data_IF_350084597958
#
_entry.id   IF_350084597958
#
_cell.length_a   1.000
_cell.length_b   1.000
_cell.length_c   1.000
_cell.angle_alpha   90.00
_cell.angle_beta   90.00
_cell.angle_gamma   90.00
#
_symmetry.space_group_name_H-M   'P 1'
#
loop_
_entity.id
_entity.type
_entity.pdbx_description
1 polymer ?
#
# COMPACT_ATOMS: atom_id res chain seq x y z
N UNK A 1 15.22 -8.33 18.51
CA UNK A 1 16.36 -8.57 18.14
C UNK A 1 16.66 -9.03 16.78
N UNK A 2 15.67 -9.55 16.48
CA UNK A 2 15.15 -9.95 15.31
C UNK A 2 14.82 -8.62 14.36
N UNK A 3 14.22 -7.58 15.01
CA UNK A 3 13.95 -6.90 13.69
C UNK A 3 15.11 -5.92 13.05
N UNK A 4 16.47 -5.96 13.51
CA UNK A 4 17.49 -5.27 13.23
C UNK A 4 18.26 -6.79 11.98
N UNK A 5 17.96 -7.91 12.20
CA UNK A 5 18.28 -8.80 11.05
C UNK A 5 17.17 -8.80 9.91
N UNK A 6 16.20 -8.59 10.36
CA UNK A 6 15.01 -8.26 9.39
C UNK A 6 15.18 -7.08 8.34
N UNK A 7 15.51 -6.15 8.95
CA UNK A 7 15.88 -4.79 8.73
C UNK A 7 17.02 -4.67 7.72
N UNK A 8 17.72 -5.85 7.88
CA UNK A 8 19.70 -6.30 7.23
C UNK A 8 18.93 -6.72 6.09
N UNK A 9 18.04 -7.68 5.97
CA UNK A 9 17.10 -8.57 4.48
C UNK A 9 16.74 -8.04 3.60
N UNK A 10 16.12 -6.77 4.39
CA UNK A 10 14.85 -5.53 3.49
C UNK A 10 15.71 -4.54 2.83
N UNK A 11 16.87 -3.99 3.86
CA UNK A 11 17.57 -3.25 3.09
C UNK A 11 18.35 -3.90 1.75
N UNK A 12 18.58 -5.12 1.99
CA UNK A 12 19.10 -5.91 0.71
C UNK A 12 17.91 -5.77 -0.70
N UNK A 13 17.22 -6.71 -0.26
CA UNK A 13 15.96 -6.22 -0.93
C UNK A 13 15.65 -5.55 -1.87
N UNK A 14 15.60 -4.02 -1.35
CA UNK A 14 15.28 -3.16 -1.28
C UNK A 14 15.66 -1.94 -1.93
N UNK A 15 17.24 -1.91 -1.04
CA UNK A 15 18.29 -0.96 -1.56
C UNK A 15 18.90 -1.05 -3.06
N UNK A 16 18.01 -1.67 -4.09
CA UNK A 16 18.56 -1.89 -5.53
C UNK A 16 18.00 -0.10 -6.04
N UNK A 17 16.79 0.74 -5.03
CA UNK A 17 16.60 2.02 -5.57
C UNK A 17 16.77 2.61 -4.68
N UNK A 18 17.14 4.09 -4.30
CA UNK A 18 17.74 4.82 -4.02
C UNK A 18 16.75 5.72 -3.08
N UNK A 19 15.92 5.15 -2.71
CA UNK A 19 14.58 5.72 -2.05
C UNK A 19 14.16 4.74 -1.24
N UNK A 20 14.54 3.61 -0.67
CA UNK A 20 13.55 2.44 -0.44
C UNK A 20 14.21 2.15 1.16
N UNK A 21 14.98 3.09 1.74
CA UNK A 21 15.41 2.88 3.32
C UNK A 21 14.19 2.83 4.10
N UNK A 22 13.37 3.53 4.25
CA UNK A 22 12.56 3.66 4.64
C UNK A 22 11.32 2.78 5.06
N UNK A 23 11.17 2.03 3.51
CA UNK A 23 9.94 1.02 3.46
C UNK A 23 10.84 0.05 4.21
N UNK A 24 12.25 -0.16 3.50
CA UNK A 24 12.64 -1.53 4.91
C UNK A 24 12.89 -1.81 6.37
N UNK A 25 12.37 -0.49 6.82
CA UNK A 25 11.99 -0.30 8.00
C UNK A 25 10.77 -1.11 8.67
N UNK A 26 9.42 -0.36 7.79
CA UNK A 26 8.23 -0.67 7.89
C UNK A 26 8.10 -2.28 7.20
N UNK A 27 8.39 -2.79 6.31
CA UNK A 27 8.74 -4.19 6.24
C UNK A 27 9.10 -5.04 7.12
N UNK A 28 10.29 -4.47 7.77
CA UNK A 28 10.79 -5.21 8.73
C UNK A 28 10.10 -5.21 9.76
N UNK A 29 9.82 -4.52 10.34
CA UNK A 29 8.55 -4.03 11.19
C UNK A 29 7.54 -5.35 11.07
N UNK A 30 6.70 -5.00 10.14
CA UNK A 30 5.68 -5.85 9.53
C UNK A 30 6.00 -7.31 9.63
N UNK A 31 7.23 -7.88 8.75
CA UNK A 31 7.44 -8.74 9.29
C UNK A 31 7.31 -9.75 10.61
N UNK A 32 7.90 -9.08 11.61
CA UNK A 32 8.52 -9.75 12.92
C UNK A 32 7.47 -9.21 13.74
N UNK A 33 6.17 -8.70 13.27
CA UNK A 33 5.45 -8.71 14.14
C UNK A 33 3.65 -9.10 13.69
N UNK A 34 3.68 -9.78 11.86
CA UNK A 34 2.83 -10.65 11.87
C UNK A 34 2.07 -9.30 11.35
N UNK A 35 2.42 -7.74 10.73
CA UNK A 35 1.43 -6.90 10.78
C UNK A 35 1.70 -6.85 8.93
N UNK A 36 0.53 -5.80 8.61
CA UNK A 36 0.14 -5.84 7.20
C UNK A 36 0.68 -3.77 6.82
N UNK A 37 1.84 -4.17 6.16
CA UNK A 37 2.59 -3.16 5.57
C UNK A 37 1.74 -2.20 4.36
N UNK A 38 1.89 -0.61 4.70
CA UNK A 38 0.69 0.28 4.25
C UNK A 38 1.96 1.28 3.53
N UNK A 39 2.64 1.04 1.90
CA UNK A 39 3.52 1.81 1.57
C UNK A 39 2.85 2.11 -0.08
N UNK A 40 3.06 3.26 0.20
CA UNK A 40 2.64 3.77 -1.02
C UNK A 40 3.68 3.77 -2.76
N UNK A 41 5.08 3.52 -2.40
CA UNK A 41 5.63 3.19 -3.26
C UNK A 41 5.13 1.72 -3.88
N UNK A 42 5.05 1.55 -5.56
CA UNK A 42 4.58 0.59 -5.88
C UNK A 42 5.80 -0.13 -6.12
N UNK A 43 6.99 -0.15 -6.44
CA UNK A 43 8.05 -0.90 -6.53
C UNK A 43 8.16 -1.88 -5.73
N UNK A 44 8.44 -1.04 -4.28
CA UNK A 44 8.81 -1.34 -2.78
C UNK A 44 7.85 -2.37 -2.09
N UNK A 45 6.11 -2.05 -2.78
CA UNK A 45 5.21 -3.29 -2.14
C UNK A 45 5.29 -4.37 -3.14
N UNK A 46 5.91 -4.45 -4.58
CA UNK A 46 6.04 -5.29 -5.09
C UNK A 46 7.28 -6.03 -5.01
N UNK A 47 8.06 -5.44 -4.88
CA UNK A 47 9.09 -6.28 -3.87
C UNK A 47 8.88 -7.17 -2.26
N UNK A 48 7.95 -6.67 -2.01
CA UNK A 48 7.49 -7.29 -0.40
C UNK A 48 6.43 -7.78 -0.79
N UNK A 49 5.59 -8.24 -1.84
CA UNK A 49 4.49 -8.99 -2.23
C UNK A 49 5.50 -9.82 -3.03
N UNK A 50 6.54 -10.12 -3.65
CA UNK A 50 7.63 -11.07 -4.22
C UNK A 50 8.08 -11.74 -2.95
N UNK A 51 8.47 -11.40 -1.90
CA UNK A 51 8.95 -11.70 -0.37
C UNK A 51 8.00 -12.67 -0.06
N UNK A 52 6.62 -12.41 -0.28
CA UNK A 52 5.66 -13.28 0.60
C UNK A 52 5.30 -12.50 1.85
N UNK A 53 5.60 -10.87 2.25
CA UNK A 53 5.08 -9.98 3.07
C UNK A 53 3.99 -9.32 2.57
N UNK A 54 2.92 -9.18 3.44
CA UNK A 54 1.50 -8.83 3.11
C UNK A 54 1.47 -6.97 3.06
N UNK A 55 2.00 -6.61 1.93
CA UNK A 55 2.26 -5.29 1.54
C UNK A 55 1.40 -4.54 0.85
N UNK A 56 0.42 -3.72 0.63
CA UNK A 56 -0.67 -2.73 0.19
C UNK A 56 -0.41 -1.30 -0.07
N UNK A 57 -1.09 -0.66 -0.77
CA UNK A 57 -0.99 1.22 -0.43
C UNK A 57 -2.59 1.63 -0.11
N UNK A 58 -2.34 2.89 -0.01
CA UNK A 58 -3.31 3.56 0.10
C UNK A 58 -4.95 3.26 -0.21
N UNK A 59 -5.13 3.05 -1.79
CA UNK A 59 -5.92 2.72 -2.08
C UNK A 59 -6.83 1.77 -1.83
N UNK A 60 -5.77 0.28 -1.20
CA UNK A 60 -6.64 -1.07 -0.72
C UNK A 60 -7.36 -0.65 0.86
N UNK A 61 -6.75 0.22 1.73
CA UNK A 61 -7.23 0.62 2.78
C UNK A 61 -8.32 1.18 2.70
N UNK A 62 -9.17 2.06 1.44
CA UNK A 62 -10.15 2.72 1.45
C UNK A 62 -10.77 1.74 1.11
N UNK A 63 -10.51 0.39 -0.48
CA UNK A 63 -11.37 -0.22 -0.58
C UNK A 63 -11.68 -1.12 0.34
N UNK A 64 -10.75 -1.92 1.71
CA UNK A 64 -11.17 -2.51 2.69
C UNK A 64 -12.06 -2.17 3.56
N UNK A 65 -12.04 -0.33 4.04
CA UNK A 65 -13.08 0.20 4.69
C UNK A 65 -14.28 0.24 3.83
N UNK A 66 -14.68 0.30 2.28
CA UNK A 66 -15.92 0.64 1.99
C UNK A 66 -16.45 -1.47 2.02
N UNK A 67 -15.82 -2.39 1.92
CA UNK A 67 -15.94 -3.73 2.31
C UNK A 67 -16.29 -4.02 3.72
N UNK A 68 -15.60 -3.23 4.78
CA UNK A 68 -16.23 -3.20 5.92
C UNK A 68 -17.11 -2.64 6.35
N UNK A 69 -17.94 -1.52 5.49
CA UNK A 69 -19.22 -0.85 5.74
C UNK A 69 -18.80 0.07 6.44
N UNK A 70 -17.70 0.55 6.38
CA UNK A 70 -17.20 1.83 7.19
C UNK A 70 -17.28 3.13 6.73
N UNK A 71 -16.61 3.23 5.10
CA UNK A 71 -17.19 4.06 4.73
C UNK A 71 -18.35 3.69 3.22
N UNK A 72 -19.41 4.72 2.62
CA UNK A 72 -20.04 4.20 1.61
C UNK A 72 -19.40 4.49 -0.07
N UNK A 73 -18.94 3.18 -1.01
CA UNK A 73 -18.43 3.61 -2.15
C UNK A 73 -18.40 5.32 -2.79
N UNK A 74 -19.71 6.09 -2.47
CA UNK A 74 -19.59 7.09 -3.04
C UNK A 74 -19.18 8.22 -1.80
N UNK A 75 -18.80 7.89 -0.83
CA UNK A 75 -17.72 8.31 0.00
C UNK A 75 -16.60 8.21 -0.02
N UNK A 76 -16.06 6.83 -0.75
CA UNK A 76 -14.56 6.23 -1.01
C UNK A 76 -14.59 7.35 -2.36
N UNK A 77 -15.19 7.33 -3.06
CA UNK A 77 -14.83 7.84 -4.13
C UNK A 77 -14.33 9.50 -4.22
N UNK A 78 -15.20 10.11 -2.76
CA UNK A 78 -15.38 11.44 -2.93
C UNK A 78 -14.14 12.25 -2.10
N UNK A 79 -13.29 10.67 -1.38
CA UNK A 79 -11.95 10.72 -0.61
C UNK A 79 -10.90 10.67 -1.67
N UNK A 80 -11.10 9.60 -2.06
CA UNK A 80 -10.05 9.33 -3.54
C UNK A 80 -10.12 10.87 -4.17
N UNK A 81 -11.04 11.57 -4.43
CA UNK A 81 -11.16 12.23 -5.80
C UNK A 81 -10.64 13.66 -4.90
N UNK A 82 -10.77 13.95 -3.33
CA UNK A 82 -9.81 14.70 -3.03
C UNK A 82 -8.13 14.63 -3.13
N UNK A 83 -7.62 12.97 -2.82
CA UNK A 83 -6.55 13.10 -2.84
C UNK A 83 -5.28 13.19 -3.95
N UNK A 84 -6.66 12.86 -5.01
CA UNK A 84 -6.39 13.32 -6.45
C UNK A 84 -6.15 14.76 -6.84
N UNK A 85 -7.01 15.76 -6.18
CA UNK A 85 -6.87 16.80 -6.16
C UNK A 85 -5.75 17.40 -5.71
N UNK A 86 -5.29 17.05 -3.90
CA UNK A 86 -4.00 17.06 -3.56
C UNK A 86 -2.89 16.55 -4.18
N UNK A 87 -3.09 16.13 -5.23
CA UNK A 87 -2.03 16.25 -6.00
C UNK A 87 -1.34 14.63 -6.25
N UNK A 88 -2.08 13.74 -5.73
CA UNK A 88 -1.86 12.31 -6.15
C UNK A 88 -1.71 11.52 -7.14
N UNK A 89 -1.39 10.28 -7.49
CA UNK A 89 -1.07 10.21 -8.80
C UNK A 89 -1.64 8.55 -8.31
N UNK A 90 -2.98 8.31 -9.62
CA UNK A 90 -3.60 6.95 -9.53
C UNK A 90 -3.62 6.61 -10.80
N UNK A 91 -3.91 5.28 -11.36
CA UNK A 91 -4.20 4.56 -12.46
C UNK A 91 -5.27 4.67 -13.29
N UNK A 92 -6.18 6.32 -12.40
CA UNK A 92 -7.06 6.42 -13.11
C UNK A 92 -7.24 8.06 -12.70
N UNK A 93 -8.53 8.91 -13.09
CA UNK A 93 -9.15 10.25 -12.81
C UNK A 93 -9.98 9.88 -12.12
N UNK A 94 -11.18 10.96 -11.85
CA UNK A 94 -12.11 11.47 -11.27
C UNK A 94 -13.14 10.09 -11.24
N UNK A 95 -13.85 10.18 -10.00
CA UNK A 95 -14.70 9.14 -10.28
C UNK A 95 -13.99 8.00 -10.54
N UNK A 96 -13.05 7.41 -10.84
CA UNK A 96 -12.30 6.36 -11.28
C UNK A 96 -12.20 5.30 -10.36
N UNK A 97 -12.19 5.28 -8.82
CA UNK A 97 -12.17 4.45 -7.60
C UNK A 97 -12.68 3.22 -7.77
N UNK A 98 -14.47 3.00 -8.15
CA UNK A 98 -14.90 2.04 -7.55
C UNK A 98 -14.89 1.22 -8.96
N UNK A 99 -15.08 1.44 -10.66
CA UNK A 99 -14.61 0.51 -11.43
C UNK A 99 -13.12 0.25 -11.53
N UNK A 100 -11.83 0.53 -10.87
CA UNK A 100 -10.74 0.59 -10.95
C UNK A 100 -10.42 -0.78 -9.74
N UNK A 101 -11.60 -0.58 -8.78
CA UNK A 101 -11.21 -1.42 -7.22
C UNK A 101 -12.10 -2.44 -7.97
N UNK A 102 -13.12 -2.73 -8.59
CA UNK A 102 -13.63 -4.27 -9.12
C UNK A 102 -12.84 -4.66 -9.80
N UNK A 103 -12.24 -4.18 -11.02
CA UNK A 103 -11.22 -4.60 -11.64
C UNK A 103 -10.21 -5.22 -11.25
N UNK A 104 -9.45 -4.59 -10.07
CA UNK A 104 -8.47 -5.25 -9.29
C UNK A 104 -9.11 -6.29 -8.30
N UNK A 105 -9.85 -6.57 -8.18
CA UNK A 105 -10.72 -7.40 -7.06
C UNK A 105 -10.78 -7.43 -5.65
N UNK A 106 -10.98 -5.91 -5.51
CA UNK A 106 -10.84 -4.96 -4.21
C UNK A 106 -12.14 -4.87 -3.48
N UNK A 107 -13.30 -4.82 -4.46
CA UNK A 107 -14.03 -4.55 -3.65
C UNK A 107 -15.44 -5.77 -4.78
#
# INVERSE_FOLDING_TARGET
>A
MDEIIALGEWLQRVSAGRRDRGEATVFAWAEVHGAIAIVDDKDARMAAQRAGLAAHGTLWVIARAVVAERITCAGAVGFVDAMLSSGARYPFGYGGFVPWAEAQGLL
#
